data_IF_841982131453
#
_entry.id   IF_841982131453
#
_cell.length_a   1.000
_cell.length_b   1.000
_cell.length_c   1.000
_cell.angle_alpha   90.00
_cell.angle_beta   90.00
_cell.angle_gamma   90.00
#
_symmetry.space_group_name_H-M   'P 1'
#
loop_
_entity.id
_entity.type
_entity.pdbx_description
1 polymer ?
#
# COMPACT_ATOMS: atom_id res chain seq x y z
N UNK A 1 -8.53 -8.13 -11.12
CA UNK A 1 -9.45 -9.14 -11.52
C UNK A 1 -9.23 -10.36 -10.79
N UNK A 2 -9.31 -11.61 -10.77
CA UNK A 2 -8.72 -12.94 -10.06
C UNK A 2 -8.78 -13.93 -11.25
N UNK A 3 -7.64 -14.08 -11.84
CA UNK A 3 -7.73 -14.98 -12.70
C UNK A 3 -7.26 -16.64 -12.72
N UNK A 4 -7.72 -17.52 -12.87
CA UNK A 4 -7.90 -18.47 -11.63
C UNK A 4 -7.60 -19.97 -12.84
N UNK A 5 -7.28 -19.70 -14.04
CA UNK A 5 -7.18 -20.83 -14.91
C UNK A 5 -5.57 -20.47 -15.57
N UNK A 6 -4.89 -21.70 -16.10
CA UNK A 6 -3.23 -21.60 -15.84
C UNK A 6 -3.46 -20.75 -17.36
N UNK A 7 -4.04 -21.18 -18.26
CA UNK A 7 -3.67 -20.23 -19.52
C UNK A 7 -3.88 -19.08 -19.32
N UNK A 8 -4.94 -18.90 -18.81
CA UNK A 8 -5.22 -17.39 -18.87
C UNK A 8 -4.50 -16.71 -17.98
N UNK A 9 -3.31 -17.31 -16.92
CA UNK A 9 -2.38 -16.76 -15.61
C UNK A 9 -1.20 -17.07 -16.84
N UNK A 10 -1.07 -18.14 -17.89
CA UNK A 10 0.24 -17.77 -18.49
C UNK A 10 0.07 -16.10 -19.56
N UNK A 11 -1.26 -16.12 -20.02
CA UNK A 11 -1.32 -14.84 -21.14
C UNK A 11 -1.34 -13.53 -20.29
N UNK A 12 -1.65 -13.44 -19.19
CA UNK A 12 -1.40 -12.61 -17.98
C UNK A 12 0.03 -12.33 -17.82
N UNK A 13 0.83 -13.25 -17.77
CA UNK A 13 1.79 -13.02 -17.59
C UNK A 13 2.92 -12.35 -19.06
N UNK A 14 2.62 -13.32 -20.04
CA UNK A 14 2.71 -12.92 -21.57
C UNK A 14 2.29 -11.42 -21.52
N UNK A 15 0.98 -10.73 -21.59
CA UNK A 15 0.93 -9.87 -22.01
C UNK A 15 1.19 -8.51 -20.95
N UNK A 16 1.87 -8.95 -20.35
CA UNK A 16 2.98 -7.83 -19.12
C UNK A 16 2.05 -6.99 -18.21
N UNK A 17 0.19 -7.85 -17.63
CA UNK A 17 -0.86 -7.45 -17.46
C UNK A 17 -0.14 -7.50 -15.71
N UNK A 18 -0.42 -6.47 -15.23
CA UNK A 18 0.40 -6.07 -13.81
C UNK A 18 -0.10 -7.11 -12.46
N UNK A 19 0.30 -8.17 -12.36
CA UNK A 19 -0.14 -8.82 -11.66
C UNK A 19 -0.09 -8.30 -9.98
N UNK A 20 -0.48 -8.31 -9.00
CA UNK A 20 0.12 -8.38 -7.59
C UNK A 20 0.48 -9.43 -7.05
N UNK A 21 0.14 -10.78 -7.21
CA UNK A 21 0.28 -12.13 -6.24
C UNK A 21 -0.16 -12.88 -7.28
N UNK A 22 0.82 -14.00 -7.01
CA UNK A 22 0.28 -15.36 -7.82
C UNK A 22 0.64 -16.17 -6.71
N UNK A 23 -1.04 -17.13 -6.50
CA UNK A 23 -1.12 -18.25 -5.54
C UNK A 23 -0.86 -19.65 -6.06
N UNK A 24 0.36 -20.36 -5.64
CA UNK A 24 0.46 -21.46 -6.25
C UNK A 24 -0.18 -22.52 -5.23
N UNK A 25 -0.25 -24.05 -5.81
CA UNK A 25 -1.03 -24.75 -5.04
C UNK A 25 -0.01 -25.67 -3.88
N UNK A 26 0.38 -25.24 -2.98
CA UNK A 26 1.71 -26.33 -2.20
C UNK A 26 1.78 -27.90 -2.17
N UNK A 27 2.84 -28.24 -2.84
CA UNK A 27 3.22 -29.66 -3.39
C UNK A 27 2.58 -30.41 -4.46
N UNK A 28 2.17 -29.47 -5.33
CA UNK A 28 1.86 -30.00 -6.71
C UNK A 28 3.68 -30.25 -7.38
N UNK A 29 3.33 -31.32 -7.97
CA UNK A 29 4.70 -31.47 -9.06
C UNK A 29 4.37 -31.26 -10.29
N UNK A 30 3.55 -30.32 -10.89
CA UNK A 30 3.26 -30.23 -12.41
C UNK A 30 4.05 -29.45 -12.50
N UNK A 31 4.89 -29.40 -13.93
CA UNK A 31 6.10 -28.87 -14.46
C UNK A 31 5.53 -27.24 -15.13
N UNK A 32 3.98 -27.57 -15.65
CA UNK A 32 3.50 -25.92 -15.99
C UNK A 32 3.76 -24.97 -14.73
N UNK A 33 2.87 -25.52 -13.66
CA UNK A 33 2.74 -24.32 -12.06
C UNK A 33 4.16 -23.99 -11.91
N UNK A 34 5.24 -24.64 -12.15
CA UNK A 34 6.79 -24.85 -11.57
C UNK A 34 7.51 -23.55 -13.02
N UNK A 35 6.96 -23.90 -13.88
CA UNK A 35 7.41 -22.71 -15.18
C UNK A 35 6.64 -21.34 -14.96
N UNK A 36 5.21 -21.44 -14.29
CA UNK A 36 4.39 -20.32 -14.05
C UNK A 36 5.24 -19.18 -12.37
N UNK A 37 5.66 -20.28 -11.98
CA UNK A 37 6.32 -19.75 -10.76
C UNK A 37 7.55 -19.35 -10.95
N UNK A 38 8.81 -19.07 -11.73
CA UNK A 38 9.60 -18.97 -12.43
C UNK A 38 9.49 -17.90 -13.25
N UNK A 39 8.54 -17.95 -14.16
CA UNK A 39 8.31 -16.56 -14.81
C UNK A 39 7.86 -15.53 -14.13
N UNK A 40 6.81 -15.54 -12.99
CA UNK A 40 6.23 -14.49 -12.53
C UNK A 40 7.52 -14.21 -11.44
N UNK A 41 8.44 -14.73 -10.83
CA UNK A 41 9.47 -14.45 -10.13
C UNK A 41 10.70 -13.82 -10.73
N UNK A 42 10.84 -14.32 -12.60
CA UNK A 42 11.89 -13.56 -12.85
C UNK A 42 10.91 -11.93 -13.40
N UNK A 43 10.08 -12.06 -13.61
CA UNK A 43 9.07 -10.55 -13.57
C UNK A 43 8.92 -9.76 -12.64
N UNK A 44 9.45 -10.39 -11.74
CA UNK A 44 9.35 -9.31 -10.11
C UNK A 44 7.88 -9.12 -9.18
N UNK A 45 6.79 -10.71 -9.74
CA UNK A 45 5.48 -10.63 -9.24
C UNK A 45 5.93 -11.12 -7.94
N UNK A 46 4.99 -11.71 -6.92
CA UNK A 46 5.16 -12.37 -5.49
C UNK A 46 4.61 -13.25 -5.96
N UNK A 47 5.03 -14.53 -5.62
CA UNK A 47 4.82 -15.94 -5.97
C UNK A 47 4.59 -16.49 -4.32
N UNK A 48 3.49 -17.17 -3.91
CA UNK A 48 2.78 -17.20 -2.68
C UNK A 48 2.14 -18.90 -2.66
N UNK A 49 3.05 -19.61 -1.65
CA UNK A 49 2.35 -21.04 -1.61
C UNK A 49 0.93 -21.00 -1.13
N UNK A 50 0.00 -22.01 -1.50
CA UNK A 50 -1.11 -21.93 -0.88
C UNK A 50 -1.61 -23.14 -0.63
N UNK A 51 -2.20 -23.31 -0.17
CA UNK A 51 -3.38 -25.15 0.33
C UNK A 51 -4.44 -24.74 -0.64
N UNK A 52 -5.26 -26.00 -0.70
CA UNK A 52 -5.88 -26.10 -2.29
C UNK A 52 -7.42 -25.45 -1.40
N UNK A 53 -7.66 -25.57 -0.01
CA UNK A 53 -8.55 -24.87 0.70
C UNK A 53 -8.31 -23.42 0.65
N UNK A 54 -7.44 -22.71 0.61
CA UNK A 54 -7.09 -21.26 0.46
C UNK A 54 -7.95 -21.00 -1.21
N UNK A 55 -7.30 -21.97 -2.02
CA UNK A 55 -7.54 -21.54 -3.30
C UNK A 55 -9.02 -21.90 -3.98
N UNK A 56 -9.83 -22.87 -3.22
CA UNK A 56 -11.00 -22.90 -3.36
C UNK A 56 -11.66 -21.82 -3.07
N UNK A 57 -11.68 -21.27 -1.57
CA UNK A 57 -12.14 -19.89 -1.35
C UNK A 57 -11.90 -18.73 -2.43
N UNK A 58 -10.92 -18.66 -3.03
CA UNK A 58 -10.68 -17.47 -3.59
C UNK A 58 -11.35 -17.70 -5.13
N UNK A 59 -11.26 -18.70 -5.44
CA UNK A 59 -11.77 -19.05 -6.76
C UNK A 59 -12.98 -19.17 -6.96
N UNK A 60 -13.71 -17.63 -7.67
CA UNK A 60 -15.29 -17.92 -7.74
C UNK A 60 -15.93 -19.35 -8.80
N UNK A 61 -15.08 -19.59 -9.13
CA UNK A 61 -15.82 -21.06 -10.10
C UNK A 61 -15.14 -22.90 -10.20
N UNK A 62 -13.99 -22.41 -8.51
CA UNK A 62 -13.89 -23.54 -8.21
C UNK A 62 -13.31 -24.51 -9.17
N UNK A 63 -12.60 -23.79 -10.11
CA UNK A 63 -11.71 -24.58 -11.32
C UNK A 63 -10.12 -23.71 -11.55
N UNK A 64 -9.66 -23.71 -10.26
CA UNK A 64 -8.36 -22.73 -10.57
C UNK A 64 -7.04 -23.80 -11.18
N UNK A 65 -7.70 -24.93 -10.88
CA UNK A 65 -6.36 -25.97 -11.36
C UNK A 65 -4.61 -25.55 -10.76
N UNK A 66 -4.78 -25.56 -9.67
CA UNK A 66 -3.09 -25.06 -8.59
C UNK A 66 -2.95 -23.47 -9.07
N UNK A 67 -3.37 -22.44 -9.52
CA UNK A 67 -2.63 -21.29 -9.39
C UNK A 67 -4.08 -20.30 -9.77
N UNK A 68 -3.72 -19.30 -8.91
CA UNK A 68 -4.53 -18.15 -9.51
C UNK A 68 -3.97 -16.85 -9.29
N UNK A 69 -3.88 -16.10 -9.89
CA UNK A 69 -3.36 -14.93 -9.91
C UNK A 69 -3.95 -13.48 -9.88
N UNK A 70 -3.59 -12.49 -8.41
CA UNK A 70 -4.22 -11.31 -8.44
C UNK A 70 -3.92 -10.60 -9.28
N UNK A 71 -5.04 -10.03 -10.04
CA UNK A 71 -4.08 -8.80 -11.19
C UNK A 71 -5.02 -7.48 -10.23
N UNK A 72 -3.76 -6.05 -10.43
CA UNK A 72 -4.29 -4.54 -10.37
C UNK A 72 -5.32 -4.31 -11.47
N UNK A 73 -5.92 -3.56 -10.82
CA UNK A 73 -7.00 -2.55 -11.22
C UNK A 73 -6.41 -1.13 -12.38
N UNK A 74 -5.34 -1.16 -11.45
CA UNK A 74 -5.07 0.30 -12.17
C UNK A 74 -3.36 -0.15 -12.05
N UNK A 75 -2.35 0.25 -13.03
CA UNK A 75 -1.01 0.67 -13.15
C UNK A 75 -0.29 1.30 -11.57
N UNK A 76 1.01 0.52 -11.07
CA UNK A 76 2.00 1.13 -10.56
C UNK A 76 2.57 2.49 -11.16
N UNK A 77 2.98 3.09 -10.21
CA UNK A 77 3.46 4.51 -11.03
C UNK A 77 4.74 3.78 -9.96
N UNK A 78 5.94 4.92 -10.05
CA UNK A 78 7.21 4.63 -9.36
C UNK A 78 7.19 5.88 -8.43
N UNK A 79 7.90 6.00 -7.23
CA UNK A 79 7.73 7.05 -6.47
C UNK A 79 8.45 8.07 -6.95
N UNK A 80 9.48 8.37 -7.48
CA UNK A 80 9.98 9.34 -8.33
C UNK A 80 8.69 10.29 -9.23
N UNK A 81 7.68 9.67 -10.12
CA UNK A 81 6.34 9.82 -10.62
C UNK A 81 5.64 10.92 -9.48
N UNK A 82 5.67 10.48 -8.27
CA UNK A 82 4.96 10.62 -7.67
C UNK A 82 5.22 11.90 -7.25
N UNK A 83 7.22 12.31 -7.04
CA UNK A 83 7.43 13.26 -6.03
C UNK A 83 7.47 14.51 -7.51
N UNK A 84 6.98 14.12 -8.73
CA UNK A 84 7.20 14.73 -9.90
C UNK A 84 6.05 15.40 -10.47
N UNK A 85 5.18 15.08 -9.53
CA UNK A 85 3.44 15.46 -9.37
C UNK A 85 3.57 16.69 -9.22
N UNK A 86 4.33 16.78 -7.57
CA UNK A 86 4.25 17.90 -6.59
C UNK A 86 4.72 18.48 -7.25
N UNK A 87 6.27 18.59 -7.43
CA UNK A 87 7.12 19.61 -8.43
C UNK A 87 6.56 20.21 -9.73
N UNK A 88 5.41 19.68 -10.45
CA UNK A 88 5.19 19.99 -11.62
C UNK A 88 3.60 20.81 -10.89
N UNK A 89 3.05 20.45 -9.99
CA UNK A 89 2.20 21.87 -9.40
C UNK A 89 3.06 22.47 -8.53
N UNK A 90 4.20 22.96 -8.25
CA UNK A 90 4.88 23.88 -7.83
C UNK A 90 4.25 23.72 -6.10
N UNK A 91 4.13 22.53 -5.59
CA UNK A 91 3.21 21.86 -4.21
C UNK A 91 4.31 21.29 -3.28
N UNK A 92 4.79 21.43 -2.04
CA UNK A 92 5.32 20.35 -1.11
C UNK A 92 4.45 19.15 -1.04
N UNK A 93 5.39 18.12 -1.73
CA UNK A 93 4.61 16.81 -1.66
C UNK A 93 4.16 16.26 -0.18
N UNK A 94 2.85 15.27 -0.22
CA UNK A 94 1.91 14.83 0.82
C UNK A 94 2.35 13.70 0.49
N UNK A 95 2.63 12.63 0.85
CA UNK A 95 2.79 11.35 0.40
C UNK A 95 1.82 10.40 1.26
N UNK A 96 1.49 9.45 1.48
CA UNK A 96 0.92 8.04 2.35
C UNK A 96 1.80 7.08 1.84
N UNK A 97 2.29 6.68 2.88
CA UNK A 97 3.36 5.20 3.00
C UNK A 97 2.17 4.32 4.19
N UNK A 98 2.33 3.58 3.56
CA UNK A 98 1.49 2.17 4.21
C UNK A 98 2.28 0.90 4.32
N UNK A 99 2.32 0.66 5.38
CA UNK A 99 3.46 -0.11 6.48
C UNK A 99 2.93 -1.37 7.06
N UNK A 100 2.73 -2.75 6.14
CA UNK A 100 2.27 -3.28 6.31
C UNK A 100 0.20 -3.63 6.20
N UNK A 101 -0.58 -2.67 6.04
CA UNK A 101 -2.08 -2.70 5.55
C UNK A 101 -2.08 -3.92 4.79
N UNK A 102 -2.83 -4.63 5.36
CA UNK A 102 -3.22 -5.67 4.54
C UNK A 102 -4.98 -5.73 4.53
N UNK A 103 -5.63 -5.64 4.89
CA UNK A 103 -7.37 -5.20 4.65
C UNK A 103 -7.46 -4.25 3.74
N UNK A 104 -7.50 -4.84 2.22
CA UNK A 104 -8.32 -3.96 1.08
C UNK A 104 -9.03 -2.80 1.59
N UNK A 105 -9.84 -2.91 2.64
CA UNK A 105 -10.70 -2.35 3.15
C UNK A 105 -10.16 -0.77 3.24
N UNK A 106 -9.40 -0.77 4.68
CA UNK A 106 -8.63 0.32 4.83
C UNK A 106 -7.43 0.87 3.94
N UNK A 107 -7.13 -0.11 3.23
CA UNK A 107 -6.22 0.84 1.95
C UNK A 107 -6.87 1.23 0.98
N UNK A 108 -7.98 1.20 0.57
CA UNK A 108 -8.80 1.34 -0.13
C UNK A 108 -9.41 2.87 0.27
N UNK A 109 -9.47 2.70 1.92
CA UNK A 109 -10.39 3.87 2.73
C UNK A 109 -9.10 5.05 2.80
N UNK A 110 -7.53 4.72 3.18
CA UNK A 110 -6.62 5.33 2.80
C UNK A 110 -6.51 6.20 1.73
N UNK A 111 -6.60 5.27 0.28
CA UNK A 111 -6.46 5.56 -0.84
C UNK A 111 -7.64 7.26 -1.20
N UNK A 112 -8.80 6.94 -0.70
CA UNK A 112 -9.99 8.14 -0.95
C UNK A 112 -9.62 9.33 -0.43
N UNK A 113 -8.96 8.86 1.18
CA UNK A 113 -8.68 10.13 2.12
C UNK A 113 -7.71 10.88 1.56
N UNK A 114 -6.60 10.11 1.11
CA UNK A 114 -5.37 10.77 0.21
C UNK A 114 -5.67 11.57 -0.49
N UNK A 115 -6.56 10.94 -2.09
CA UNK A 115 -7.06 11.80 -3.01
C UNK A 115 -7.70 13.36 -2.43
N UNK A 116 -9.15 13.10 -1.58
CA UNK A 116 -9.90 14.49 -0.80
C UNK A 116 -8.65 15.18 -0.21
N UNK A 117 -7.48 14.73 0.72
CA UNK A 117 -6.59 15.79 1.32
C UNK A 117 -5.77 16.21 -0.07
N UNK A 118 -5.85 15.56 -1.04
CA UNK A 118 -4.68 16.50 -1.80
C UNK A 118 -3.26 15.89 -1.97
N UNK A 119 -3.04 14.33 -1.54
CA UNK A 119 -2.00 13.85 -1.27
C UNK A 119 -1.33 13.54 -2.89
N UNK A 120 -0.33 13.69 -2.93
CA UNK A 120 0.44 13.66 -4.19
C UNK A 120 0.72 12.02 -4.34
N UNK A 121 0.38 11.31 -3.98
CA UNK A 121 0.60 9.39 -4.28
C UNK A 121 0.85 9.41 -3.01
N UNK A 122 0.41 7.61 -3.15
CA UNK A 122 0.28 6.51 -1.80
C UNK A 122 1.44 5.29 -2.25
N UNK A 123 2.54 4.90 -1.09
CA UNK A 123 2.94 4.03 -1.58
C UNK A 123 2.91 2.75 -0.55
N UNK A 124 2.95 1.66 -1.16
CA UNK A 124 2.65 0.11 -0.34
C UNK A 124 3.48 -0.21 -0.68
N UNK A 125 4.12 -1.44 0.26
CA UNK A 125 5.03 -2.57 0.27
C UNK A 125 4.71 -3.44 -0.72
N UNK A 126 5.71 -5.01 -1.60
CA UNK A 126 5.81 -5.27 -2.47
C UNK A 126 4.89 -6.59 -1.44
N UNK A 127 5.01 -7.04 -0.57
CA UNK A 127 4.61 -7.56 0.09
C UNK A 127 3.36 -7.73 1.73
N UNK A 128 2.75 -8.14 2.18
CA UNK A 128 2.21 -8.20 3.77
C UNK A 128 1.40 -7.03 3.46
N UNK A 129 0.74 -6.54 2.04
CA UNK A 129 -0.30 -5.61 2.00
C UNK A 129 -1.10 -5.97 1.11
N UNK A 130 -2.38 -4.92 1.14
CA UNK A 130 -3.31 -5.04 0.47
C UNK A 130 -2.79 -4.74 -1.13
N UNK A 131 -3.12 -5.00 -2.26
CA UNK A 131 -3.06 -4.68 -3.69
C UNK A 131 -4.01 -3.72 -4.15
N UNK A 132 -3.73 -3.48 -5.06
CA UNK A 132 -4.96 -2.33 -5.96
C UNK A 132 -5.79 -3.64 -6.56
N UNK A 133 -7.19 -4.25 -5.67
CA UNK A 133 -7.72 -5.20 -6.44
C UNK A 133 -9.22 -4.17 -6.22
N UNK A 134 -10.35 -5.24 -7.18
CA UNK A 134 -11.54 -4.58 -7.00
C UNK A 134 -11.88 -4.03 -6.03
N UNK A 135 -12.03 -4.72 -4.71
CA UNK A 135 -12.12 -4.53 -3.16
C UNK A 135 -11.82 -3.34 -2.97
N UNK A 136 -10.22 -2.73 -3.33
CA UNK A 136 -9.88 -1.09 -2.90
C UNK A 136 -10.15 -0.25 -3.80
N UNK A 137 -10.65 -1.07 -5.49
CA UNK A 137 -11.37 0.24 -6.43
C UNK A 137 -12.88 0.75 -5.96
N UNK A 138 -13.40 -0.30 -5.24
CA UNK A 138 -15.03 0.10 -4.47
C UNK A 138 -14.77 0.80 -3.17
N UNK A 139 -14.25 0.28 -2.76
CA UNK A 139 -14.12 0.99 -1.14
C UNK A 139 -13.28 2.21 -1.13
N UNK A 140 -12.18 2.28 -1.96
CA UNK A 140 -11.81 3.54 -2.65
C UNK A 140 -12.85 4.85 -3.14
N UNK A 141 -14.21 4.07 -3.83
CA UNK A 141 -15.26 5.24 -4.55
C UNK A 141 -14.87 5.47 -5.68
N UNK A 142 -13.57 4.95 -5.87
CA UNK A 142 -12.79 5.24 -7.75
C UNK A 142 -12.02 6.11 -7.12
N UNK A 143 -11.37 6.74 -6.13
CA UNK A 143 -10.31 7.22 -5.86
C UNK A 143 -9.11 6.57 -6.17
N UNK A 144 -9.02 5.35 -6.36
CA UNK A 144 -7.70 4.81 -6.79
C UNK A 144 -7.29 5.09 -8.35
N UNK A 145 -8.49 6.08 -9.06
CA UNK A 145 -8.06 6.41 -10.26
C UNK A 145 -7.19 7.70 -10.34
N UNK A 146 -7.40 8.67 -9.78
CA UNK A 146 -6.83 9.80 -9.55
C UNK A 146 -5.86 9.68 -8.82
N UNK A 147 -5.19 9.08 -7.75
CA UNK A 147 -4.20 9.32 -6.51
C UNK A 147 -3.57 8.08 -7.22
N UNK A 148 -1.85 8.38 -7.44
CA UNK A 148 -0.95 7.46 -7.99
C UNK A 148 -0.68 6.33 -6.84
N UNK A 149 -0.40 5.10 -7.47
CA UNK A 149 0.00 4.68 -6.31
C UNK A 149 1.08 3.95 -6.68
N UNK A 150 2.20 3.75 -5.90
CA UNK A 150 3.51 3.38 -6.12
C UNK A 150 3.51 2.01 -4.67
N UNK A 151 4.56 1.35 -5.61
CA UNK A 151 4.32 -0.38 -4.85
C UNK A 151 5.95 -0.84 -4.75
N UNK A 152 6.55 -0.88 -3.85
CA UNK A 152 8.14 -0.67 -3.44
C UNK A 152 8.32 -2.12 -2.73
N UNK A 153 9.87 -2.53 -2.94
CA UNK A 153 10.34 -3.98 -2.40
C UNK A 153 10.27 -3.96 -1.28
N UNK A 154 11.06 -2.57 -0.18
CA UNK A 154 11.36 -2.46 1.16
C UNK A 154 10.62 -0.41 1.68
N UNK A 155 9.98 -0.57 2.62
CA UNK A 155 9.75 0.42 3.12
C UNK A 155 10.86 1.64 3.80
N UNK A 156 11.56 0.84 4.79
CA UNK A 156 12.94 1.47 5.35
C UNK A 156 13.62 2.29 4.12
N UNK A 157 14.37 1.72 3.09
CA UNK A 157 14.47 1.93 2.18
C UNK A 157 13.87 3.11 1.28
N UNK A 158 13.03 2.97 1.03
CA UNK A 158 12.17 4.62 0.63
C UNK A 158 11.87 5.28 1.41
N UNK A 159 11.58 5.28 2.85
CA UNK A 159 12.25 6.97 3.86
C UNK A 159 13.29 7.30 3.65
N UNK A 160 14.33 6.49 3.99
CA UNK A 160 16.07 7.12 3.17
C UNK A 160 15.82 7.83 2.33
N UNK A 161 15.14 7.35 1.07
CA UNK A 161 15.67 7.96 -0.23
C UNK A 161 14.58 9.27 -0.06
N UNK A 162 13.21 9.76 0.26
CA UNK A 162 12.16 10.11 0.47
C UNK A 162 13.03 11.19 1.41
N UNK A 163 13.72 10.79 2.57
CA UNK A 163 14.78 11.80 3.27
C UNK A 163 15.81 12.30 2.32
N UNK A 164 16.45 12.35 1.58
CA UNK A 164 17.70 12.62 0.74
C UNK A 164 17.19 13.97 -0.74
N UNK A 165 15.83 13.58 -0.72
CA UNK A 165 14.81 14.36 -1.60
C UNK A 165 14.28 15.44 -0.87
N UNK A 166 14.40 15.84 0.63
CA UNK A 166 14.31 16.40 1.53
C UNK A 166 12.73 16.40 1.96
N UNK A 167 12.22 15.17 1.93
CA UNK A 167 10.78 14.73 2.69
C UNK A 167 10.85 14.37 4.20
N UNK A 168 10.14 15.26 4.80
CA UNK A 168 10.25 14.92 6.08
C UNK A 168 9.15 13.57 6.72
N UNK A 169 10.01 12.70 7.20
CA UNK A 169 9.02 11.02 7.55
C UNK A 169 8.48 10.93 8.88
N UNK A 170 7.03 11.70 8.83
CA UNK A 170 6.21 11.77 9.94
C UNK A 170 5.72 9.64 10.46
N UNK A 171 6.09 9.42 11.14
CA UNK A 171 5.76 7.95 11.76
C UNK A 171 4.26 8.14 12.66
N UNK A 172 3.27 7.20 12.70
CA UNK A 172 1.99 7.15 13.60
C UNK A 172 2.50 6.27 14.24
N UNK A 173 2.57 6.50 16.09
CA UNK A 173 2.55 6.29 16.74
C UNK A 173 2.39 6.63 17.92
N UNK A 174 1.44 5.03 18.97
CA UNK A 174 0.19 4.93 20.10
C UNK A 174 1.07 6.49 21.11
N UNK A 175 2.84 5.80 21.38
CA UNK A 175 3.49 6.40 22.09
C UNK A 175 4.27 6.87 21.31
N UNK A 176 3.87 8.54 20.74
CA UNK A 176 4.50 9.27 19.73
C UNK A 176 5.37 10.19 20.72
N UNK A 177 6.28 10.73 20.49
CA UNK A 177 7.43 11.66 20.92
C UNK A 177 6.72 13.35 21.19
N UNK A 178 5.78 12.96 20.03
CA UNK A 178 4.86 14.42 20.12
C UNK A 178 4.04 13.97 19.73
N UNK A 179 3.08 15.00 20.23
CA UNK A 179 1.22 15.24 19.77
C UNK A 179 1.49 15.67 18.39
N UNK A 180 -0.20 14.77 17.71
CA UNK A 180 0.01 15.15 15.94
C UNK A 180 -0.13 16.68 15.82
N UNK A 181 -0.80 17.84 16.54
CA UNK A 181 -1.61 19.25 16.92
C UNK A 181 0.09 20.04 17.06
N UNK A 182 0.96 19.57 17.54
CA UNK A 182 2.29 20.26 17.85
C UNK A 182 3.77 19.98 16.77
N UNK A 183 3.38 19.09 15.55
CA UNK A 183 4.10 18.70 14.20
C UNK A 183 3.62 19.31 13.20
N UNK A 184 4.49 19.96 12.64
CA UNK A 184 5.13 21.05 11.48
C UNK A 184 4.58 19.82 10.50
N UNK A 185 3.25 20.33 9.31
CA UNK A 185 3.42 19.24 8.69
C UNK A 185 2.82 20.38 7.14
N UNK A 186 3.79 21.24 7.10
CA UNK A 186 3.53 22.32 6.36
C UNK A 186 4.36 22.73 5.26
N UNK A 187 5.92 21.75 5.25
CA UNK A 187 6.60 21.27 4.57
C UNK A 187 6.62 20.10 3.60
N UNK A 188 7.87 19.71 3.26
CA UNK A 188 7.28 18.20 2.47
C UNK A 188 7.27 17.16 3.43
N UNK A 189 6.20 16.52 3.17
CA UNK A 189 5.79 15.73 4.09
C UNK A 189 5.36 14.05 3.44
N UNK A 190 6.04 12.70 4.02
CA UNK A 190 5.40 11.66 4.09
C UNK A 190 5.30 11.23 5.48
N UNK A 191 3.71 10.82 5.33
CA UNK A 191 2.68 10.34 6.70
C UNK A 191 2.92 8.65 6.56
N UNK A 192 3.61 7.89 7.42
CA UNK A 192 3.23 6.75 7.62
C UNK A 192 2.17 5.86 8.50
N UNK A 193 1.35 5.29 7.87
CA UNK A 193 0.67 4.44 8.84
C UNK A 193 0.82 3.34 8.74
N UNK A 194 1.21 2.20 9.85
CA UNK A 194 0.94 1.14 10.47
C UNK A 194 -0.35 0.40 10.62
N UNK A 195 -0.01 -1.16 10.66
CA UNK A 195 -1.28 -1.80 10.72
C UNK A 195 -1.78 -1.57 11.71
N UNK A 196 -3.32 -2.19 11.84
CA UNK A 196 -3.96 -1.82 13.27
C UNK A 196 -3.81 -2.67 14.37
N UNK A 197 -2.96 -3.43 14.21
CA UNK A 197 -2.75 -4.03 15.33
C UNK A 197 -0.97 -4.24 16.19
N UNK A 198 -0.52 -4.34 15.41
CA UNK A 198 1.50 -4.21 15.16
C UNK A 198 1.78 -2.54 15.11
N UNK A 199 1.04 -1.77 14.59
CA UNK A 199 1.70 -0.45 13.84
C UNK A 199 2.37 -0.83 13.34
N UNK A 200 3.75 0.50 13.46
CA UNK A 200 4.27 -0.03 12.57
C UNK A 200 5.51 -0.73 12.70
N UNK A 201 6.25 -1.83 11.38
CA UNK A 201 7.16 -2.48 11.87
C UNK A 201 8.44 -1.44 12.87
N UNK A 202 9.05 -2.06 13.47
CA UNK A 202 10.49 -1.21 14.20
C UNK A 202 11.36 -0.86 13.39
N UNK A 203 11.73 -1.14 12.42
CA UNK A 203 12.54 -0.95 11.27
C UNK A 203 12.29 0.08 10.82
N UNK A 204 11.07 0.45 10.05
CA UNK A 204 9.53 1.61 9.64
C UNK A 204 9.98 2.71 10.84
N UNK A 205 9.82 2.29 11.58
CA UNK A 205 9.51 3.19 13.04
C UNK A 205 11.05 4.04 13.58
N UNK A 206 12.02 3.05 13.33
CA UNK A 206 13.49 3.94 13.67
C UNK A 206 14.07 4.79 12.18
N UNK A 207 13.24 4.60 11.15
CA UNK A 207 13.61 5.45 9.93
C UNK A 207 12.50 6.83 10.05
N UNK A 208 11.74 6.91 10.53
CA UNK A 208 11.42 8.05 11.02
C UNK A 208 11.54 9.39 11.13
N UNK A 209 11.50 10.34 11.09
CA UNK A 209 11.94 11.41 11.43
C UNK A 209 11.62 12.11 12.82
N UNK A 210 10.00 11.95 12.94
CA UNK A 210 9.08 12.45 13.52
C UNK A 210 8.15 11.09 13.94
N UNK A 211 7.84 10.73 15.40
CA UNK A 211 6.70 10.21 16.09
C UNK A 211 5.78 10.79 16.30
N UNK A 212 4.76 10.70 15.52
CA UNK A 212 4.05 11.65 15.97
C UNK A 212 2.44 11.04 16.83
N UNK A 213 1.74 11.10 17.76
CA UNK A 213 0.58 10.45 18.40
C UNK A 213 -0.57 11.31 18.40
N UNK A 214 -1.83 10.65 17.83
CA UNK A 214 -3.29 11.45 17.73
C UNK A 214 -3.34 11.26 19.55
N UNK A 215 -3.65 12.41 20.21
CA UNK A 215 -4.22 12.33 21.68
C UNK A 215 -5.68 11.21 21.48
N UNK A 216 -5.44 10.51 22.79
CA UNK A 216 -6.31 9.02 22.86
C UNK A 216 -7.06 9.48 24.43
N UNK A 217 -8.59 10.14 24.63
CA UNK A 217 -9.27 10.46 25.29
C UNK A 217 -10.00 9.22 25.85
N UNK A 218 -10.25 8.36 25.33
CA UNK A 218 -10.88 7.15 25.80
C UNK A 218 -10.00 5.60 26.46
N UNK A 219 -10.54 4.48 26.80
CA UNK A 219 -10.14 3.81 26.99
C UNK A 219 -8.91 2.88 26.22
N UNK A 220 -9.53 2.68 25.27
CA UNK A 220 -9.30 2.38 23.86
C UNK A 220 -7.77 3.28 23.32
N UNK A 221 -7.04 2.48 22.90
CA UNK A 221 -5.70 2.86 22.83
C UNK A 221 -4.98 3.10 21.52
N UNK A 222 -5.94 2.85 20.31
CA UNK A 222 -5.57 2.92 19.20
C UNK A 222 -7.22 3.30 18.22
N UNK A 223 -6.68 3.78 16.79
CA UNK A 223 -7.98 3.85 16.22
C UNK A 223 -7.58 2.98 15.09
N UNK A 224 -8.75 2.81 14.07
CA UNK A 224 -8.51 2.03 12.85
C UNK A 224 -7.26 2.84 11.82
N UNK A 225 -6.81 2.15 11.26
CA UNK A 225 -5.66 2.62 10.59
C UNK A 225 -6.24 3.41 9.56
N UNK A 226 -7.05 3.64 8.34
CA UNK A 226 -7.89 4.48 7.52
C UNK A 226 -8.30 5.82 8.42
N UNK A 227 -8.82 5.47 9.84
CA UNK A 227 -9.57 6.59 10.71
C UNK A 227 -8.00 7.03 10.63
N UNK A 228 -7.08 6.86 11.03
CA UNK A 228 -5.44 7.51 11.56
C UNK A 228 -5.04 8.60 10.91
N UNK A 229 -4.80 7.88 9.47
CA UNK A 229 -4.47 8.22 8.03
C UNK A 229 -5.34 9.63 7.70
N UNK A 230 -6.90 9.11 8.33
CA UNK A 230 -7.85 10.77 7.70
C UNK A 230 -7.50 11.90 8.51
N UNK A 231 -7.19 11.56 10.00
CA UNK A 231 -6.79 12.67 11.04
C UNK A 231 -5.44 13.13 10.62
N UNK A 232 -4.62 12.48 10.27
CA UNK A 232 -3.40 13.22 9.95
C UNK A 232 -3.32 13.82 8.85
N UNK A 233 -4.05 13.51 7.78
CA UNK A 233 -4.18 14.25 6.12
C UNK A 233 -4.59 14.99 6.24
N UNK A 234 -5.57 15.56 6.85
CA UNK A 234 -6.46 16.95 7.08
C UNK A 234 -6.03 17.50 8.45
N UNK A 235 -4.84 17.43 9.08
CA UNK A 235 -4.18 18.29 10.35
C UNK A 235 -3.58 18.94 9.32
N UNK A 236 -2.44 17.92 8.10
CA UNK A 236 -1.20 18.66 7.12
C UNK A 236 -2.47 19.47 6.33
N UNK A 237 -3.51 19.14 5.94
CA UNK A 237 -4.53 19.96 5.08
C UNK A 237 -4.78 21.32 5.84
N UNK A 238 -5.30 21.23 6.98
CA UNK A 238 -5.06 22.30 7.78
C UNK A 238 -4.03 23.21 8.12
N UNK A 239 -2.96 22.90 7.80
CA UNK A 239 -1.49 23.35 8.41
C UNK A 239 -1.12 24.46 6.85
N UNK A 240 -1.28 23.89 5.68
CA UNK A 240 -1.33 23.91 4.22
C UNK A 240 -2.06 25.02 4.30
N UNK A 241 -3.49 25.00 4.72
CA UNK A 241 -4.50 25.67 4.18
C UNK A 241 -3.84 27.31 4.76
N UNK A 242 -2.93 27.14 5.96
CA UNK A 242 -2.74 28.52 7.07
C UNK A 242 -3.97 28.54 8.10
N UNK A 243 -5.14 27.55 8.34
CA UNK A 243 -6.07 27.56 9.26
C UNK A 243 -5.35 26.87 11.15
#
# INVERSE_FOLDING_TARGET
MCSSDLNAVIEALRAGTTIDKIFIQKGETDKTLGHIASTARAAGVVVVDADKRKLDFMSRTHAHQGVIALTSVREYVSVEDILNIAREKGENPLIVVCDEISDPHNLGAIIRTAECAGAHGVVIPKRRSAGLTSIVAKTSAGAVSYVPVARVPNIPALLEQLQKEGVWVFGTAAEGTSDLYSADLKGPAAIVIGSEGDGMTRLVREKCDFLVSIPMKGKISSLNASAAAAILLYEAVRQRLGQ
#
